data_IF_289434979926
#
_entry.id   IF_289434979926
#
_cell.length_a   1.000
_cell.length_b   1.000
_cell.length_c   1.000
_cell.angle_alpha   90.00
_cell.angle_beta   90.00
_cell.angle_gamma   90.00
#
_symmetry.space_group_name_H-M   'P 1'
#
loop_
_entity.id
_entity.type
_entity.pdbx_description
1 polymer ?
#
# COMPACT_ATOMS: atom_id res chain seq x y z
N UNK A 1 54.17 73.40 -57.88
CA UNK A 1 54.24 72.17 -56.90
C UNK A 1 54.34 72.82 -55.98
N UNK A 2 53.95 72.28 -54.37
CA UNK A 2 54.00 72.84 -53.06
C UNK A 2 52.79 71.81 -52.91
N UNK A 3 52.70 70.77 -51.46
CA UNK A 3 52.85 70.48 -50.65
C UNK A 3 51.98 70.38 -49.71
N UNK A 4 51.06 69.03 -49.99
CA UNK A 4 50.15 69.08 -49.03
C UNK A 4 49.88 67.75 -48.51
N UNK A 5 50.41 67.30 -47.08
CA UNK A 5 49.90 66.91 -45.97
C UNK A 5 48.76 65.44 -45.91
N UNK A 6 49.27 64.50 -45.24
CA UNK A 6 48.27 63.42 -44.58
C UNK A 6 48.62 62.19 -44.34
N UNK A 7 48.51 61.84 -43.17
CA UNK A 7 49.32 61.33 -42.23
C UNK A 7 49.99 59.70 -41.82
N UNK A 8 50.77 59.87 -40.86
CA UNK A 8 51.30 58.78 -40.12
C UNK A 8 50.13 57.99 -39.21
N UNK A 9 49.48 57.34 -39.49
CA UNK A 9 48.46 56.03 -38.50
C UNK A 9 49.21 54.76 -38.66
N UNK A 10 50.37 54.56 -37.83
CA UNK A 10 50.89 53.30 -36.65
C UNK A 10 49.70 52.92 -36.16
N UNK A 11 48.73 51.57 -36.38
CA UNK A 11 47.72 50.72 -36.09
C UNK A 11 48.40 50.24 -35.13
N UNK A 12 48.61 50.49 -33.63
CA UNK A 12 49.23 49.42 -32.59
C UNK A 12 47.81 48.57 -32.72
N UNK A 13 48.22 47.13 -32.72
CA UNK A 13 47.58 46.10 -32.36
C UNK A 13 47.93 46.16 -31.43
N UNK A 14 46.96 46.54 -30.33
CA UNK A 14 46.87 45.84 -29.16
C UNK A 14 46.56 44.16 -29.20
N UNK A 15 47.52 43.00 -28.95
CA UNK A 15 46.90 41.75 -29.34
C UNK A 15 46.63 42.05 -27.49
N UNK A 16 44.92 41.10 -27.61
CA UNK A 16 44.42 40.61 -26.48
C UNK A 16 44.86 39.38 -26.18
N UNK A 17 44.97 39.88 -25.08
CA UNK A 17 45.50 38.69 -24.12
C UNK A 17 44.15 37.58 -24.12
N UNK A 18 44.39 36.62 -24.36
CA UNK A 18 43.26 35.71 -23.99
C UNK A 18 43.17 35.34 -22.62
N UNK A 19 41.58 35.12 -22.04
CA UNK A 19 41.53 34.59 -20.78
C UNK A 19 42.08 33.43 -20.72
N UNK A 20 43.12 33.44 -19.58
CA UNK A 20 42.93 32.04 -19.46
C UNK A 20 42.25 31.60 -19.02
N UNK A 21 42.16 30.36 -19.69
CA UNK A 21 40.84 29.20 -19.54
C UNK A 21 41.41 29.06 -17.78
N UNK A 22 40.13 29.01 -17.38
CA UNK A 22 39.65 28.80 -16.15
C UNK A 22 39.46 27.18 -16.20
N UNK A 23 40.26 26.61 -15.33
CA UNK A 23 39.77 25.17 -15.19
C UNK A 23 38.34 24.63 -14.18
N UNK A 24 38.16 24.31 -15.18
CA UNK A 24 36.58 23.91 -14.28
C UNK A 24 36.89 23.17 -13.41
N UNK A 25 37.42 23.53 -12.31
CA UNK A 25 37.32 22.38 -11.05
C UNK A 25 35.87 21.70 -10.95
N UNK A 26 35.24 20.23 -11.57
CA UNK A 26 34.49 19.89 -11.20
C UNK A 26 34.30 19.26 -9.25
N UNK A 27 33.63 20.07 -9.26
CA UNK A 27 33.53 19.95 -7.68
C UNK A 27 32.74 18.37 -7.43
N UNK A 28 33.35 17.30 -6.82
CA UNK A 28 32.92 15.80 -6.62
C UNK A 28 31.69 16.28 -5.21
N UNK A 29 30.83 16.45 -5.91
CA UNK A 29 29.28 16.27 -4.64
C UNK A 29 29.16 15.23 -4.20
N UNK A 30 29.32 14.46 -3.02
CA UNK A 30 29.09 13.62 -2.50
C UNK A 30 27.43 13.52 -2.46
N UNK A 31 26.81 12.81 -3.45
CA UNK A 31 25.24 12.56 -3.12
C UNK A 31 25.28 12.13 -1.91
N UNK A 32 24.51 12.66 -1.05
CA UNK A 32 24.10 11.74 -0.03
C UNK A 32 23.12 10.07 -0.32
N UNK A 33 24.01 9.41 0.57
CA UNK A 33 23.75 7.75 0.35
C UNK A 33 21.94 8.16 0.90
N UNK A 34 21.39 7.96 -0.45
CA UNK A 34 19.91 7.52 0.26
C UNK A 34 19.34 6.64 0.89
N UNK A 35 18.89 6.44 1.77
CA UNK A 35 18.79 4.87 2.60
C UNK A 35 16.99 4.56 2.02
N UNK A 36 17.36 2.97 1.31
CA UNK A 36 15.87 2.41 1.42
C UNK A 36 15.51 2.43 2.41
N UNK A 37 14.32 2.40 2.60
CA UNK A 37 12.96 2.08 3.39
C UNK A 37 13.30 0.70 3.51
N UNK A 38 13.31 -0.13 2.71
CA UNK A 38 13.54 -1.76 2.53
C UNK A 38 14.82 -2.04 1.92
N UNK A 39 15.08 -3.17 2.59
CA UNK A 39 15.95 -4.12 2.07
C UNK A 39 15.92 -4.60 0.85
N UNK A 40 16.19 -4.79 -0.47
CA UNK A 40 15.76 -5.75 -1.73
C UNK A 40 16.62 -7.09 -1.78
N UNK A 41 17.53 -7.26 -0.68
CA UNK A 41 18.30 -8.59 -0.78
C UNK A 41 17.73 -9.62 0.98
N UNK A 42 17.79 -10.83 0.68
CA UNK A 42 17.64 -11.46 1.42
C UNK A 42 18.73 -11.87 2.58
N UNK A 43 18.66 -11.97 3.87
CA UNK A 43 19.68 -12.41 4.33
C UNK A 43 18.66 -13.20 5.60
N UNK A 44 19.15 -14.61 5.92
CA UNK A 44 18.86 -15.42 6.94
C UNK A 44 18.71 -15.10 7.97
N UNK A 45 17.63 -15.14 8.72
CA UNK A 45 17.33 -14.91 9.96
C UNK A 45 16.71 -15.93 11.01
N UNK A 46 16.88 -15.87 12.06
CA UNK A 46 15.97 -17.49 12.95
C UNK A 46 14.68 -17.51 12.54
N UNK A 47 14.12 -16.73 12.54
CA UNK A 47 12.29 -16.13 11.63
C UNK A 47 12.10 -16.57 10.28
N UNK A 48 12.95 -15.94 9.50
CA UNK A 48 13.34 -15.88 8.07
C UNK A 48 14.37 -16.96 7.50
N UNK A 49 14.18 -18.19 7.07
CA UNK A 49 14.74 -19.06 6.26
C UNK A 49 14.38 -19.87 5.65
N UNK A 50 14.99 -20.10 4.33
CA UNK A 50 14.59 -21.26 3.57
C UNK A 50 13.80 -22.85 4.45
N UNK A 51 15.10 -23.06 5.76
CA UNK A 51 15.00 -24.46 6.29
C UNK A 51 13.51 -23.96 7.30
N UNK A 52 12.85 -23.55 7.16
CA UNK A 52 11.73 -23.40 7.91
C UNK A 52 10.85 -24.04 6.93
N UNK A 53 9.71 -24.69 7.96
CA UNK A 53 8.71 -25.46 6.85
C UNK A 53 7.41 -24.08 6.54
N UNK A 54 7.09 -24.10 5.55
CA UNK A 54 5.71 -23.45 5.70
C UNK A 54 4.47 -24.31 4.81
N UNK A 55 3.68 -24.51 4.63
CA UNK A 55 2.78 -25.33 4.01
C UNK A 55 1.29 -24.87 3.78
N UNK A 56 0.26 -24.70 2.96
CA UNK A 56 -0.82 -24.00 2.90
C UNK A 56 -1.73 -24.86 3.96
N UNK A 57 -2.57 -24.35 4.60
CA UNK A 57 -3.59 -25.45 5.31
C UNK A 57 -4.50 -25.98 4.29
N UNK A 58 -5.79 -27.01 4.71
CA UNK A 58 -6.37 -27.39 3.86
C UNK A 58 -7.61 -26.37 3.51
N UNK A 59 -8.21 -25.39 4.46
CA UNK A 59 -8.95 -24.13 3.58
C UNK A 59 -7.93 -23.40 2.28
N UNK A 60 -7.22 -23.04 2.47
CA UNK A 60 -6.30 -22.16 1.09
C UNK A 60 -6.09 -23.03 0.02
N UNK A 61 -5.46 -24.72 0.85
CA UNK A 61 -5.73 -25.73 -0.64
C UNK A 61 -6.66 -25.77 -0.95
N UNK A 62 -7.67 -25.78 -0.47
CA UNK A 62 -9.08 -25.51 -1.95
C UNK A 62 -9.03 -24.17 -2.72
N UNK A 63 -8.27 -22.77 -2.24
CA UNK A 63 -9.11 -21.61 -2.41
C UNK A 63 -7.74 -21.49 -3.42
N UNK A 64 -6.58 -21.96 -3.54
CA UNK A 64 -5.32 -22.36 -4.82
C UNK A 64 -6.13 -23.14 -5.88
N UNK A 65 -6.72 -24.43 -5.37
CA UNK A 65 -7.37 -24.93 -6.93
C UNK A 65 -8.36 -23.90 -7.34
N UNK A 66 -9.09 -23.01 -6.89
CA UNK A 66 -10.04 -22.01 -7.66
C UNK A 66 -9.63 -21.33 -8.30
N UNK A 67 -8.24 -20.14 -7.17
CA UNK A 67 -7.23 -19.15 -7.86
C UNK A 67 -6.42 -19.96 -9.33
N UNK A 68 -6.22 -21.19 -9.24
CA UNK A 68 -5.57 -22.03 -10.50
C UNK A 68 -6.73 -22.27 -11.54
N UNK A 69 -7.80 -22.07 -11.40
CA UNK A 69 -8.73 -22.80 -12.55
C UNK A 69 -9.46 -21.21 -12.98
N UNK A 70 -8.90 -20.02 -12.72
CA UNK A 70 -8.94 -18.93 -13.12
C UNK A 70 -8.01 -18.71 -14.60
N UNK A 71 -7.31 -19.44 -14.27
CA UNK A 71 -5.96 -19.27 -15.55
C UNK A 71 -6.08 -20.45 -16.49
N UNK A 72 -5.46 -20.32 -17.63
CA UNK A 72 -5.36 -21.33 -18.85
C UNK A 72 -4.25 -22.85 -17.74
N UNK A 73 -4.19 -23.94 -18.24
CA UNK A 73 -3.10 -24.87 -17.52
C UNK A 73 -1.62 -24.19 -17.86
N UNK A 74 -1.71 -23.98 -19.11
CA UNK A 74 -0.21 -23.99 -19.85
C UNK A 74 0.10 -22.30 -18.77
N UNK A 75 -0.43 -22.03 -18.34
CA UNK A 75 -0.01 -20.54 -17.55
C UNK A 75 -0.38 -20.02 -16.53
N UNK A 76 -0.44 -21.22 -15.62
CA UNK A 76 -0.71 -21.32 -14.10
C UNK A 76 -0.15 -20.13 -13.60
N UNK A 77 1.74 -20.05 -14.03
CA UNK A 77 2.62 -18.87 -13.21
C UNK A 77 1.53 -17.50 -12.79
N UNK A 78 0.45 -17.12 -14.08
CA UNK A 78 -0.22 -16.20 -14.09
C UNK A 78 -0.80 -15.95 -12.15
N UNK A 79 -1.01 -17.28 -11.59
CA UNK A 79 -1.50 -16.97 -10.28
C UNK A 79 -0.34 -16.73 -9.19
N UNK A 80 0.63 -16.27 -9.48
CA UNK A 80 1.66 -16.42 -8.42
C UNK A 80 1.60 -14.96 -7.04
N UNK A 81 0.65 -14.04 -8.24
CA UNK A 81 0.09 -12.61 -7.12
C UNK A 81 -0.78 -13.23 -6.20
N UNK A 82 -1.69 -13.64 -6.40
CA UNK A 82 -2.93 -13.81 -5.75
C UNK A 82 -2.44 -15.11 -4.86
N UNK A 83 -1.74 -16.24 -4.97
CA UNK A 83 -0.98 -17.07 -4.20
C UNK A 83 0.17 -16.30 -3.03
N UNK A 84 0.83 -15.56 -3.59
CA UNK A 84 1.83 -14.81 -2.71
C UNK A 84 0.67 -14.33 -1.54
N UNK A 85 -0.33 -13.71 -1.71
CA UNK A 85 -1.47 -12.77 -1.41
C UNK A 85 -2.12 -13.77 -0.26
N UNK A 86 -1.96 -15.07 -1.05
CA UNK A 86 -3.05 -16.11 0.31
C UNK A 86 -2.05 -16.66 1.53
N UNK A 87 -0.47 -16.89 0.94
CA UNK A 87 0.50 -16.94 1.64
C UNK A 87 0.81 -16.05 3.34
N UNK A 88 0.53 -14.58 2.81
CA UNK A 88 0.61 -13.52 3.45
C UNK A 88 -0.50 -13.61 4.25
N UNK A 89 -1.45 -14.03 4.08
CA UNK A 89 -2.97 -13.62 4.79
C UNK A 89 -3.18 -15.08 6.01
N UNK A 90 -1.93 -15.66 5.61
CA UNK A 90 -1.82 -17.49 6.53
C UNK A 90 -0.77 -16.92 7.51
N UNK A 91 0.26 -16.33 6.86
CA UNK A 91 1.31 -16.40 7.55
C UNK A 91 1.79 -14.95 8.06
N UNK A 92 1.38 -14.21 7.98
CA UNK A 92 1.06 -12.56 8.41
C UNK A 92 2.08 -11.89 7.36
N UNK A 93 3.19 -12.83 7.01
CA UNK A 93 4.07 -11.31 5.94
C UNK A 93 4.70 -12.57 5.01
N UNK A 94 5.34 -12.17 3.75
CA UNK A 94 5.71 -13.09 2.97
C UNK A 94 7.24 -13.41 3.35
N UNK A 95 7.57 -14.87 3.62
CA UNK A 95 9.01 -15.29 3.99
C UNK A 95 9.30 -15.81 3.05
N UNK A 96 10.51 -16.30 3.34
CA UNK A 96 11.18 -16.84 2.48
C UNK A 96 10.73 -18.42 1.78
N UNK A 97 9.98 -18.63 3.00
CA UNK A 97 9.77 -20.52 2.86
C UNK A 97 8.24 -19.88 2.12
N UNK A 98 7.31 -19.20 2.33
CA UNK A 98 5.81 -18.90 1.01
C UNK A 98 6.41 -18.72 0.12
N UNK A 99 7.40 -17.44 -0.72
CA UNK A 99 7.74 -17.26 -1.59
C UNK A 99 8.15 -18.91 -2.42
N UNK A 100 8.69 -19.80 -1.45
CA UNK A 100 9.43 -21.47 -1.99
C UNK A 100 8.49 -22.18 -2.58
N UNK A 101 7.31 -22.21 -1.30
CA UNK A 101 6.08 -23.38 -1.85
C UNK A 101 5.44 -22.71 -2.47
N UNK A 102 5.28 -21.46 -3.03
CA UNK A 102 4.43 -20.62 -4.32
C UNK A 102 4.70 -21.28 -5.77
N UNK A 103 6.37 -20.65 -5.50
CA UNK A 103 7.07 -21.45 -6.79
C UNK A 103 7.06 -22.70 -7.14
N UNK A 104 7.35 -23.59 -6.03
CA UNK A 104 6.63 -25.43 -5.98
C UNK A 104 5.20 -25.32 -6.66
N UNK A 105 4.68 -24.80 -6.12
CA UNK A 105 2.77 -24.73 -6.85
C UNK A 105 3.07 -24.60 -8.11
N UNK A 106 3.65 -23.71 -8.30
CA UNK A 106 3.37 -22.82 -9.90
C UNK A 106 4.42 -23.36 -10.35
N UNK A 107 5.47 -24.18 -10.22
CA UNK A 107 5.91 -24.99 -11.11
C UNK A 107 7.06 -23.90 -12.01
N UNK A 108 7.75 -23.01 -11.28
CA UNK A 108 8.42 -21.85 -11.52
C UNK A 108 9.67 -21.51 -11.06
N UNK A 109 10.58 -20.97 -11.26
CA UNK A 109 11.62 -20.31 -10.05
C UNK A 109 11.47 -19.75 -9.30
N UNK A 110 12.09 -20.07 -8.15
CA UNK A 110 11.57 -19.51 -6.99
C UNK A 110 11.99 -17.30 -7.46
N UNK A 111 13.06 -17.40 -7.96
CA UNK A 111 13.67 -16.15 -8.55
C UNK A 111 12.80 -15.32 -9.10
N UNK A 112 11.33 -15.58 -10.05
CA UNK A 112 10.66 -15.13 -10.50
C UNK A 112 9.28 -14.88 -9.61
N UNK A 113 9.59 -15.72 -8.37
CA UNK A 113 8.76 -15.26 -7.55
C UNK A 113 9.16 -14.36 -6.29
N UNK A 114 10.30 -13.94 -5.96
CA UNK A 114 11.00 -13.11 -5.46
C UNK A 114 10.96 -11.85 -6.21
N UNK A 115 11.07 -11.67 -7.41
CA UNK A 115 10.82 -10.74 -8.06
C UNK A 115 9.66 -9.79 -8.31
N UNK A 116 8.47 -10.66 -7.94
CA UNK A 116 7.19 -10.47 -7.83
C UNK A 116 7.34 -9.72 -6.55
N UNK A 117 7.28 -10.61 -5.26
CA UNK A 117 7.37 -9.97 -3.67
C UNK A 117 8.06 -9.27 -3.56
N UNK A 118 9.42 -8.75 -4.28
CA UNK A 118 9.90 -7.22 -4.16
C UNK A 118 9.67 -6.21 -4.84
N UNK A 119 8.96 -6.10 -5.46
CA UNK A 119 8.28 -5.36 -6.97
C UNK A 119 6.40 -4.66 -6.47
N UNK A 120 5.93 -5.46 -5.69
CA UNK A 120 4.82 -4.73 -5.41
C UNK A 120 5.13 -4.57 -3.96
N UNK A 121 4.46 -3.64 -3.34
CA UNK A 121 4.66 -2.65 -2.32
C UNK A 121 3.70 -3.56 -0.79
N UNK A 122 2.91 -3.87 -1.29
CA UNK A 122 1.71 -4.99 -0.52
C UNK A 122 2.12 -5.79 -0.28
N UNK A 123 3.46 -7.16 -0.77
CA UNK A 123 3.82 -7.76 0.08
C UNK A 123 5.05 -7.70 1.11
N UNK A 124 4.47 -7.96 2.35
CA UNK A 124 5.22 -7.27 3.50
C UNK A 124 6.61 -8.69 3.72
N UNK A 125 8.07 -8.44 3.72
CA UNK A 125 9.16 -9.03 2.97
C UNK A 125 9.44 -9.47 5.07
N UNK A 126 8.99 -8.36 5.23
CA UNK A 126 9.55 -8.63 6.99
C UNK A 126 8.35 -8.87 7.92
N UNK A 127 8.74 -9.13 9.12
CA UNK A 127 7.14 -9.52 10.04
C UNK A 127 6.54 -8.13 10.36
N UNK A 128 5.09 -7.81 10.49
CA UNK A 128 4.49 -7.05 10.71
C UNK A 128 3.72 -7.10 12.04
N UNK A 129 3.22 -6.50 12.55
CA UNK A 129 2.22 -6.16 13.76
C UNK A 129 1.01 -6.62 13.08
N UNK A 130 0.17 -6.96 14.26
CA UNK A 130 -1.63 -7.53 13.54
C UNK A 130 -1.96 -6.58 13.12
N UNK A 131 -2.02 -5.05 13.21
CA UNK A 131 -2.71 -3.96 12.57
C UNK A 131 -1.46 -2.78 11.78
N UNK A 132 -1.41 -3.38 10.20
CA UNK A 132 -0.63 -2.27 9.81
C UNK A 132 -1.56 -1.15 9.02
N UNK A 133 -1.28 -0.46 9.87
CA UNK A 133 -1.34 0.87 9.51
C UNK A 133 -0.60 1.82 8.71
N UNK A 134 -1.32 2.27 7.51
CA UNK A 134 -1.13 2.46 6.01
C UNK A 134 -1.61 4.02 5.94
N UNK A 135 -0.62 5.22 5.86
CA UNK A 135 -1.03 6.35 5.62
C UNK A 135 -1.04 7.00 4.25
N UNK A 136 -2.10 7.42 3.76
CA UNK A 136 -1.33 8.16 1.93
C UNK A 136 -1.07 9.26 2.44
N UNK A 137 -0.24 9.85 1.64
CA UNK A 137 0.38 11.25 2.22
C UNK A 137 0.89 12.02 1.25
N UNK A 138 0.21 11.20 -0.41
CA UNK A 138 -0.39 11.87 -1.26
C UNK A 138 -0.46 13.36 -1.86
N UNK A 139 -0.43 13.82 -3.03
CA UNK A 139 -0.87 15.34 -2.89
C UNK A 139 -2.53 15.75 -2.46
N UNK A 140 -3.30 14.88 -2.77
CA UNK A 140 -4.65 15.09 -2.25
C UNK A 140 -5.12 15.44 -1.07
N UNK A 141 -4.70 13.77 -0.17
CA UNK A 141 -4.65 13.84 0.80
C UNK A 141 -4.05 14.66 1.41
N UNK A 142 -2.36 14.81 1.04
CA UNK A 142 -1.63 16.18 1.90
C UNK A 142 -2.31 17.80 1.56
N UNK A 143 -2.95 18.29 0.65
CA UNK A 143 -3.50 19.26 0.89
C UNK A 143 -4.92 19.28 1.84
N UNK A 144 -5.81 18.29 2.37
CA UNK A 144 -6.39 17.88 3.40
C UNK A 144 -5.99 17.59 4.18
N UNK A 145 -4.47 17.50 5.09
CA UNK A 145 -3.60 17.76 6.34
C UNK A 145 -3.70 16.34 6.24
N UNK A 146 -3.15 15.33 5.91
CA UNK A 146 -2.67 14.40 6.15
C UNK A 146 -1.40 14.24 6.96
N UNK A 147 -0.50 15.08 6.38
CA UNK A 147 0.75 15.52 7.55
C UNK A 147 0.20 15.38 8.85
N UNK A 148 -0.70 16.12 9.40
CA UNK A 148 -1.71 16.50 10.71
C UNK A 148 -1.83 15.04 11.06
N UNK A 149 -2.47 14.28 10.50
CA UNK A 149 -2.81 12.58 10.58
C UNK A 149 -1.45 11.76 10.75
N UNK A 150 -0.63 11.64 10.10
CA UNK A 150 0.78 11.44 10.08
C UNK A 150 1.23 11.42 11.56
N UNK A 151 1.70 12.71 12.19
CA UNK A 151 1.92 12.85 13.27
C UNK A 151 1.33 12.85 14.22
N UNK A 152 -0.43 12.58 14.19
CA UNK A 152 -1.12 12.02 15.21
C UNK A 152 -0.99 10.26 15.82
N UNK A 153 -0.36 9.60 13.96
CA UNK A 153 -0.25 8.04 14.26
C UNK A 153 0.83 8.26 15.39
N UNK A 154 1.76 8.98 14.68
CA UNK A 154 3.58 8.87 15.55
C UNK A 154 3.64 9.21 17.01
N UNK A 155 2.57 10.16 17.82
CA UNK A 155 2.54 10.74 18.67
C UNK A 155 1.47 9.60 19.36
N UNK A 156 0.58 8.82 19.02
CA UNK A 156 -0.62 8.19 20.01
C UNK A 156 0.44 6.30 19.64
N UNK A 157 1.46 6.01 18.64
CA UNK A 157 1.95 4.60 18.82
C UNK A 157 3.25 4.85 19.26
N UNK A 158 4.08 5.94 19.39
CA UNK A 158 4.96 6.39 19.41
C UNK A 158 6.68 5.90 18.51
N UNK A 159 6.07 5.56 17.06
CA UNK A 159 6.62 4.61 16.25
C UNK A 159 6.76 6.02 15.01
N UNK A 160 8.10 5.82 14.22
CA UNK A 160 8.24 6.77 13.27
C UNK A 160 7.79 5.37 11.94
N UNK A 161 7.26 6.14 11.14
CA UNK A 161 7.24 5.17 9.70
C UNK A 161 7.93 4.24 9.69
N UNK A 162 7.58 3.36 8.52
CA UNK A 162 8.12 2.25 8.63
C UNK A 162 8.81 1.26 9.80
N UNK A 163 8.24 1.48 11.47
CA UNK A 163 8.80 1.00 12.29
C UNK A 163 7.38 0.20 12.95
N UNK A 164 7.67 -0.75 13.95
CA UNK A 164 6.32 -1.57 14.45
C UNK A 164 6.75 -1.54 16.10
N UNK A 165 5.46 -1.11 16.53
CA UNK A 165 5.31 -0.73 18.17
C UNK A 165 5.98 -2.17 19.04
N UNK A 166 6.61 -1.80 20.16
CA UNK A 166 7.39 -2.59 20.70
C UNK A 166 6.27 -3.79 21.20
N UNK A 167 4.76 -3.56 21.56
CA UNK A 167 3.81 -4.73 21.68
C UNK A 167 3.67 -5.56 20.48
N UNK A 168 4.31 -5.20 19.47
CA UNK A 168 3.87 -6.38 17.82
C UNK A 168 2.74 -5.78 17.66
N UNK A 169 1.53 -5.03 18.28
CA UNK A 169 0.38 -4.19 17.77
C UNK A 169 0.19 -4.19 16.15
N UNK A 170 0.94 -2.52 15.91
CA UNK A 170 0.70 -1.82 14.92
C UNK A 170 2.15 -1.76 14.02
N UNK A 171 2.05 -1.74 13.29
CA UNK A 171 2.80 -1.30 11.85
C UNK A 171 2.84 -0.51 11.24
N UNK A 172 3.50 1.10 11.40
CA UNK A 172 3.04 2.14 10.62
C UNK A 172 4.02 2.38 9.36
N UNK A 173 3.17 2.77 8.62
CA UNK A 173 3.71 2.84 6.94
C UNK A 173 3.48 3.74 6.50
N UNK A 174 4.03 4.79 5.56
CA UNK A 174 3.77 5.63 4.72
C UNK A 174 3.32 5.02 3.69
N UNK A 175 2.10 5.44 3.13
CA UNK A 175 2.20 5.01 1.59
C UNK A 175 1.47 6.02 0.87
N UNK A 176 1.65 5.12 -0.72
CA UNK A 176 1.03 6.38 -1.78
C UNK A 176 -0.41 6.43 -2.40
N UNK A 177 -0.85 6.72 -3.20
CA UNK A 177 -2.57 7.07 -3.47
C UNK A 177 -2.93 5.54 -3.10
N UNK A 178 -3.98 5.59 -1.98
CA UNK A 178 -4.89 4.74 -1.82
C UNK A 178 -6.25 4.41 -2.83
N UNK A 179 -6.96 5.55 -3.64
CA UNK A 179 -7.89 5.28 -4.31
C UNK A 179 -8.97 6.61 -4.06
N UNK A 180 -9.11 6.72 -2.67
CA UNK A 180 -10.25 7.32 -1.48
C UNK A 180 -10.02 9.17 -1.48
N UNK A 181 -9.45 9.03 -2.88
CA UNK A 181 -9.01 10.83 -2.90
C UNK A 181 -10.35 11.54 -2.87
N UNK A 182 -11.60 11.64 -3.04
CA UNK A 182 -12.97 12.25 -2.61
C UNK A 182 -12.76 12.05 -1.03
N UNK A 183 -12.19 11.41 -0.47
CA UNK A 183 -12.41 10.95 1.32
C UNK A 183 -10.99 11.09 1.86
N UNK A 184 -10.64 11.96 1.28
CA UNK A 184 -9.03 12.60 2.06
C UNK A 184 -9.26 13.84 3.23
N UNK A 185 -8.81 13.26 4.60
CA UNK A 185 -7.74 12.62 4.52
C UNK A 185 -8.03 10.62 5.07
N UNK A 186 -7.61 9.85 4.64
CA UNK A 186 -7.59 8.83 4.76
C UNK A 186 -6.38 7.57 5.39
N UNK A 187 -6.86 6.71 5.80
CA UNK A 187 -6.00 5.86 6.36
C UNK A 187 -6.25 4.12 6.30
N UNK A 188 -5.18 3.34 5.69
CA UNK A 188 -5.97 1.65 5.52
C UNK A 188 -5.24 0.75 6.30
N UNK A 189 -6.38 0.10 7.25
CA UNK A 189 -5.72 -0.39 8.07
C UNK A 189 -6.09 -2.03 7.82
N UNK A 190 -4.75 -2.87 7.44
CA UNK A 190 -5.35 -4.12 6.40
C UNK A 190 -5.83 -3.89 5.52
N UNK A 191 -7.01 -4.47 5.50
CA UNK A 191 -8.03 -4.59 4.57
C UNK A 191 -9.23 -3.40 4.43
N UNK A 192 -9.09 -2.95 5.77
CA UNK A 192 -10.55 -1.88 5.60
C UNK A 192 -9.43 -0.05 5.65
N UNK A 193 -10.53 0.56 5.11
CA UNK A 193 -10.42 1.86 4.61
C UNK A 193 -11.06 2.75 5.71
N UNK A 194 -10.57 4.21 6.46
CA UNK A 194 -11.40 4.56 6.89
C UNK A 194 -10.43 5.96 6.43
N UNK A 195 -11.94 6.64 6.15
CA UNK A 195 -12.00 7.64 5.64
C UNK A 195 -12.39 8.95 6.48
N UNK A 196 -12.33 10.45 5.53
CA UNK A 196 -12.10 12.04 5.90
C UNK A 196 -12.08 11.97 7.76
N UNK A 197 -10.86 11.55 8.09
CA UNK A 197 -10.15 11.54 9.34
C UNK A 197 -9.65 12.96 9.78
N UNK A 198 -9.77 13.06 11.26
CA UNK A 198 -9.01 14.29 11.81
C UNK A 198 -8.23 13.77 12.78
N UNK A 199 -7.32 14.53 13.25
CA UNK A 199 -6.03 13.96 14.46
C UNK A 199 -6.97 13.76 15.48
N UNK A 200 -8.06 14.16 16.04
CA UNK A 200 -8.94 13.19 16.96
C UNK A 200 -9.83 11.62 16.67
N UNK A 201 -10.19 11.71 15.43
CA UNK A 201 -11.24 10.52 15.18
C UNK A 201 -9.74 9.55 14.98
N UNK A 202 -8.58 9.44 14.32
CA UNK A 202 -7.21 8.67 14.17
C UNK A 202 -7.17 8.38 15.53
N UNK A 203 -6.82 9.02 16.75
CA UNK A 203 -6.58 8.51 17.73
C UNK A 203 -7.52 7.86 18.39
N UNK A 204 -8.44 8.16 18.10
CA UNK A 204 -9.97 7.22 18.87
C UNK A 204 -9.70 6.10 18.14
N UNK A 205 -9.88 5.89 16.85
CA UNK A 205 -9.99 5.15 15.75
C UNK A 205 -8.12 4.23 16.76
N UNK A 206 -7.61 4.51 16.75
CA UNK A 206 -5.99 3.70 17.35
C UNK A 206 -5.96 2.63 18.79
N UNK A 207 -6.94 3.88 19.62
CA UNK A 207 -7.22 3.28 21.01
C UNK A 207 -8.32 2.15 20.90
N UNK A 208 -9.33 2.44 20.44
CA UNK A 208 -10.34 1.11 19.90
C UNK A 208 -9.69 -0.26 19.47
N UNK A 209 -8.80 -0.12 18.61
CA UNK A 209 -8.47 -1.13 18.09
C UNK A 209 -7.08 -1.39 18.92
N UNK A 210 -6.60 -0.87 19.51
CA UNK A 210 -5.78 -1.54 20.45
C UNK A 210 -6.62 -2.32 21.68
N UNK A 211 -7.44 -1.79 22.33
CA UNK A 211 -8.18 -2.22 23.29
C UNK A 211 -9.07 -3.36 22.69
N UNK A 212 -9.17 -3.53 21.48
CA UNK A 212 -9.86 -4.54 20.89
C UNK A 212 -8.64 -5.83 20.70
N UNK A 213 -7.79 -5.69 20.05
CA UNK A 213 -6.79 -6.34 20.91
C UNK A 213 -6.22 -6.86 21.94
N UNK A 214 -6.24 -6.26 23.04
CA UNK A 214 -6.38 -6.51 24.11
C UNK A 214 -7.13 -7.66 24.69
N UNK A 215 -8.85 -7.25 24.51
CA UNK A 215 -9.87 -8.03 24.42
C UNK A 215 -10.30 -9.54 23.77
N UNK A 216 -9.61 -9.77 23.04
CA UNK A 216 -9.39 -10.68 22.38
C UNK A 216 -8.21 -11.36 22.62
N UNK A 217 -7.21 -10.97 23.42
CA UNK A 217 -5.76 -11.96 24.25
C UNK A 217 -4.67 -11.88 23.21
N UNK A 218 -5.01 -10.85 21.70
CA UNK A 218 -4.26 -10.86 20.89
C UNK A 218 -3.09 -10.01 21.50
N UNK A 219 -1.56 -10.72 21.23
CA UNK A 219 -0.54 -10.22 21.35
C UNK A 219 0.67 -10.47 20.42
N UNK A 220 1.53 -9.66 19.89
CA UNK A 220 2.47 -9.92 19.11
C UNK A 220 1.85 -10.70 17.67
N UNK A 221 3.42 -10.99 17.03
CA UNK A 221 3.16 -11.46 15.54
C UNK A 221 2.25 -12.89 15.09
N UNK A 222 1.32 -12.70 15.35
CA UNK A 222 0.36 -13.48 15.39
C UNK A 222 0.31 -13.96 13.94
N UNK A 223 0.54 -15.57 13.43
CA UNK A 223 -0.04 -15.59 12.19
C UNK A 223 -1.42 -15.00 11.42
N UNK A 224 -1.06 -14.69 10.16
CA UNK A 224 -2.67 -13.97 10.00
C UNK A 224 -3.70 -14.75 10.21
N UNK A 225 -4.89 -14.09 10.80
CA UNK A 225 -5.87 -14.53 11.73
C UNK A 225 -6.64 -15.53 11.53
N UNK A 226 -6.12 -16.84 10.89
CA UNK A 226 -6.58 -18.27 11.02
C UNK A 226 -5.39 -18.80 12.47
N UNK A 227 -6.34 -18.41 13.10
CA UNK A 227 -6.35 -19.04 14.89
C UNK A 227 -7.33 -19.83 14.46
N UNK A 228 -7.02 -21.59 15.18
CA UNK A 228 -7.58 -22.39 14.57
C UNK A 228 -9.04 -22.50 14.93
N UNK A 229 -9.57 -21.43 15.26
CA UNK A 229 -11.22 -20.99 16.01
C UNK A 229 -11.60 -19.94 16.03
N UNK A 230 -11.41 -19.71 14.23
CA UNK A 230 -12.51 -18.51 13.56
C UNK A 230 -13.39 -19.64 13.14
N UNK A 231 -15.19 -19.24 13.44
CA UNK A 231 -16.29 -19.90 13.35
C UNK A 231 -16.55 -19.52 12.15
N UNK A 232 -16.58 -20.15 11.41
CA UNK A 232 -17.22 -20.57 9.83
C UNK A 232 -18.74 -20.68 9.92
N UNK A 233 -19.36 -19.57 9.15
CA UNK A 233 -20.59 -19.29 9.32
C UNK A 233 -21.17 -18.71 8.30
N UNK A 234 -21.22 -19.57 7.25
CA UNK A 234 -22.31 -19.69 6.73
C UNK A 234 -22.21 -19.07 5.73
N UNK A 235 -22.70 -19.77 3.85
CA UNK A 235 -23.52 -19.60 2.85
C UNK A 235 -23.53 -18.60 1.81
N UNK A 236 -23.01 -18.71 0.63
CA UNK A 236 -23.06 -18.79 -0.63
C UNK A 236 -21.86 -17.74 -1.23
N UNK A 237 -21.18 -17.88 -2.25
CA UNK A 237 -21.07 -17.52 -3.44
C UNK A 237 -19.03 -17.16 -3.79
N UNK A 238 -19.08 -17.71 -4.65
CA UNK A 238 -16.88 -17.92 -4.83
C UNK A 238 -16.60 -16.45 -4.61
N UNK A 239 -16.61 -15.70 -3.74
CA UNK A 239 -15.73 -14.55 -3.63
C UNK A 239 -15.90 -14.32 -1.98
N UNK A 240 -16.66 -14.97 -1.27
CA UNK A 240 -17.17 -14.56 0.27
C UNK A 240 -16.02 -15.01 1.35
N UNK A 241 -15.70 -16.13 0.33
CA UNK A 241 -14.58 -17.01 0.98
C UNK A 241 -13.41 -16.72 1.66
N UNK A 242 -12.94 -16.00 0.63
CA UNK A 242 -11.68 -15.09 0.33
C UNK A 242 -11.94 -13.77 1.01
N UNK A 243 -12.78 -13.49 1.32
CA UNK A 243 -13.58 -12.43 2.24
C UNK A 243 -13.71 -12.51 3.85
N UNK A 244 -14.08 -13.66 3.71
CA UNK A 244 -14.38 -14.32 5.39
C UNK A 244 -12.44 -14.60 6.17
N UNK A 245 -11.39 -14.36 5.08
CA UNK A 245 -10.27 -14.07 5.70
C UNK A 245 -9.95 -12.93 5.97
N UNK A 246 -10.57 -11.75 5.42
CA UNK A 246 -10.69 -10.30 5.93
C UNK A 246 -9.89 -10.20 7.32
N UNK A 247 -9.29 -9.53 7.79
CA UNK A 247 -9.18 -9.21 9.25
C UNK A 247 -9.91 -8.86 9.82
N UNK A 248 -11.44 -9.37 10.35
CA UNK A 248 -12.34 -9.01 10.93
C UNK A 248 -11.72 -8.63 12.95
N UNK A 249 -11.83 -7.28 13.26
CA UNK A 249 -11.13 -6.80 14.36
C UNK A 249 -12.50 -6.96 15.60
N UNK A 250 -13.72 -7.59 15.08
CA UNK A 250 -14.60 -7.33 16.28
C UNK A 250 -13.95 -8.14 17.48
N UNK A 251 -14.07 -7.35 18.64
CA UNK A 251 -14.03 -8.17 20.30
C UNK A 251 -15.65 -7.83 20.89
N UNK A 252 -15.80 -8.93 21.44
CA UNK A 252 -17.23 -8.59 22.44
C UNK A 252 -16.90 -7.70 23.41
N UNK A 253 -17.84 -5.99 22.94
CA UNK A 253 -18.06 -4.74 23.90
C UNK A 253 -16.80 -3.86 23.62
N UNK A 254 -16.17 -4.06 22.35
CA UNK A 254 -15.45 -3.08 21.89
C UNK A 254 -16.05 -2.24 20.43
N UNK A 255 -16.34 -1.06 20.44
CA UNK A 255 -17.15 -0.21 19.64
C UNK A 255 -15.74 0.23 18.87
N UNK A 256 -15.72 -0.24 17.77
CA UNK A 256 -14.49 -0.03 16.79
C UNK A 256 -15.54 0.39 15.65
N UNK A 257 -14.76 1.96 15.27
CA UNK A 257 -15.53 2.18 13.96
C UNK A 257 -15.70 1.70 12.75
N UNK A 258 -17.26 1.73 12.07
CA UNK A 258 -17.05 1.18 10.56
C UNK A 258 -16.41 1.47 9.72
N UNK A 259 -15.94 0.77 8.69
CA UNK A 259 -14.49 1.15 7.85
C UNK A 259 -15.24 2.17 6.80
N UNK A 260 -15.09 3.26 6.39
CA UNK A 260 -15.69 4.05 5.81
C UNK A 260 -15.54 5.50 6.15
N UNK A 261 -15.92 6.57 5.66
CA UNK A 261 -15.80 7.75 5.79
C UNK A 261 -16.23 8.08 7.58
N UNK A 262 -15.73 9.01 8.20
CA UNK A 262 -15.75 9.34 9.67
C UNK A 262 -16.84 10.57 10.05
N UNK A 263 -16.80 11.44 8.66
CA UNK A 263 -17.59 12.39 8.52
C UNK A 263 -19.55 12.82 8.71
N UNK A 264 -19.72 12.10 8.28
CA UNK A 264 -21.37 11.73 8.25
C UNK A 264 -21.88 11.40 7.19
N UNK A 265 -20.68 11.14 5.90
CA UNK A 265 -21.33 11.20 4.85
C UNK A 265 -21.16 9.13 5.06
N UNK A 266 -22.23 8.88 3.32
CA UNK A 266 -21.87 7.36 3.34
C UNK A 266 -21.18 6.71 2.81
N UNK A 267 -20.61 7.35 1.80
CA UNK A 267 -19.90 7.04 0.46
C UNK A 267 -18.76 8.25 0.27
N UNK A 268 -19.28 9.12 -1.16
CA UNK A 268 -18.24 9.99 -1.69
C UNK A 268 -19.13 11.09 -1.99
N UNK A 269 -20.16 11.06 -1.47
CA UNK A 269 -21.25 11.92 -2.12
C UNK A 269 -20.70 13.05 -1.29
N UNK A 270 -21.12 14.58 -1.85
CA UNK A 270 -20.89 15.60 -1.27
C UNK A 270 -22.08 15.76 0.32
N UNK A 271 -20.95 16.19 1.14
CA UNK A 271 -21.23 16.54 2.45
C UNK A 271 -22.18 17.36 2.45
N UNK A 272 -22.56 17.88 2.13
CA UNK A 272 -23.90 18.73 2.08
C UNK A 272 -25.37 18.03 1.27
N UNK A 273 -25.26 16.84 0.99
CA UNK A 273 -26.37 15.78 0.76
C UNK A 273 -25.76 16.06 -0.94
N UNK A 274 -27.18 14.78 -1.37
CA UNK A 274 -26.83 14.41 -3.00
C UNK A 274 -27.32 15.35 -3.90
N UNK A 275 -26.65 15.81 -4.18
CA UNK A 275 -26.53 16.91 -5.73
C UNK A 275 -26.81 16.42 -6.84
N UNK A 276 -26.37 15.02 -6.65
CA UNK A 276 -26.59 14.07 -8.11
C UNK A 276 -27.39 13.04 -8.09
N UNK A 277 -27.77 11.96 -8.72
CA UNK A 277 -28.22 10.78 -8.70
C UNK A 277 -29.82 11.09 -7.50
N UNK A 278 -30.42 12.03 -7.72
CA UNK A 278 -31.30 12.02 -6.44
C UNK A 278 -32.88 12.13 -7.45
N UNK A 279 -32.98 11.69 -8.66
CA UNK A 279 -34.02 11.00 -9.50
C UNK A 279 -33.98 9.29 -9.13
N UNK A 280 -35.23 8.92 -9.35
CA UNK A 280 -35.26 7.36 -9.10
C UNK A 280 -34.06 6.86 -10.90
N UNK A 281 -34.38 5.78 -10.21
CA UNK A 281 -32.67 4.87 -11.66
C UNK A 281 -34.17 5.02 -12.47
N UNK A 282 -33.17 4.53 -13.53
CA UNK A 282 -34.17 3.96 -14.73
C UNK A 282 -34.62 2.83 -15.16
N UNK A 283 -35.72 2.48 -15.31
CA UNK A 283 -35.52 1.02 -15.43
C UNK A 283 -35.95 0.95 -17.11
N UNK A 284 -35.27 -0.78 -17.64
CA UNK A 284 -35.64 -0.90 -18.68
C UNK A 284 -37.34 -0.58 -19.58
N UNK A 285 -38.15 -1.07 -18.32
CA UNK A 285 -39.39 -1.15 -18.65
C UNK A 285 -40.03 0.98 -18.85
N UNK A 286 -38.77 1.47 -18.09
CA UNK A 286 -39.43 3.35 -18.27
C UNK A 286 -38.58 4.17 -19.40
N UNK A 287 -37.52 3.39 -19.74
CA UNK A 287 -36.48 3.93 -20.90
C UNK A 287 -36.44 3.50 -22.00
N UNK A 288 -36.58 1.96 -22.51
CA UNK A 288 -36.75 1.62 -23.72
C UNK A 288 -37.77 2.36 -24.43
N UNK A 289 -37.83 2.77 -25.85
CA UNK A 289 -39.16 3.16 -26.61
C UNK A 289 -39.56 2.41 -26.95
N UNK A 290 -41.09 2.26 -26.78
CA UNK A 290 -41.92 1.67 -26.63
C UNK A 290 -42.70 1.99 -28.74
N UNK A 291 -42.23 2.75 -28.82
CA UNK A 291 -42.82 3.27 -30.10
C UNK A 291 -42.60 2.44 -31.38
N UNK A 292 -42.18 1.18 -31.04
CA UNK A 292 -42.45 0.27 -32.64
C UNK A 292 -41.79 0.76 -33.53
N UNK A 293 -41.13 1.78 -33.56
CA UNK A 293 -40.60 2.37 -34.72
C UNK A 293 -39.06 1.85 -35.48
N UNK A 294 -38.24 1.14 -34.54
CA UNK A 294 -37.45 0.46 -35.38
C UNK A 294 -37.48 -1.19 -35.55
N UNK A 295 -38.68 -1.69 -36.23
CA UNK A 295 -39.33 -2.76 -36.20
C UNK A 295 -40.34 -2.22 -37.85
#
# INVERSE_FOLDING_TARGET
MASKLAPTALRSAIRATRPAWRQQQRFFTPSTTRASDSLNVHRDTADNNPTLPFKFNSTNEKLIQEILSRYPSQYKKAAVMPLLDLGQRQHGFTSISVMNEVARLLEMPPMRVYEVATFYTMYNRNPVGRFHVQCCTTTPCQLRDSDGIMKAIEKELGVHAGHTTEDGLFTFTEVECLGACANAPMVQINDDYYEDLTPETTTTLLKALREAAQKTGASGMAPGLAGEAGKVGGQGGSGAEIGEQGRSYGAQGVKLPSPGPLSGRQTCEPAGGLTSLTSEMWTAEGTMRKDGALD
#
